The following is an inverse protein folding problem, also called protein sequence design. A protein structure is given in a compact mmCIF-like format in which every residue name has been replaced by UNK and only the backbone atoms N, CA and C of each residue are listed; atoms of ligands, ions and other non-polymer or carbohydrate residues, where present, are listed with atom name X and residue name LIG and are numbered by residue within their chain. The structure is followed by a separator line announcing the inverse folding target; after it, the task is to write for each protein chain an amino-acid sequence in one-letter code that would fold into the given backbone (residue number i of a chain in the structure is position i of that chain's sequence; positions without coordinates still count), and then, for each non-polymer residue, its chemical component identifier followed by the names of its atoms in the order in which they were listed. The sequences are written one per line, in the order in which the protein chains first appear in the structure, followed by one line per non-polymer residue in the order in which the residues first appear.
data_IF_344675856103
#
_entry.id   IF_344675856103
#
_cell.length_a   1.000
_cell.length_b   1.000
_cell.length_c   1.000
_cell.angle_alpha   90.00
_cell.angle_beta   90.00
_cell.angle_gamma   90.00
#
_symmetry.space_group_name_H-M   'P 1'
#
loop_
_entity.id
_entity.type
_entity.pdbx_description
1 polymer ?
#
# COMPACT_ATOMS: atom_id res chain seq x y z
N UNK A 1 -14.73 20.75 -16.70
CA UNK A 1 -14.20 19.05 -16.84
C UNK A 1 -12.53 19.01 -16.87
N UNK A 2 -12.03 20.23 -16.60
CA UNK A 2 -10.19 20.14 -16.80
C UNK A 2 -10.01 20.15 -15.23
N UNK A 3 -10.86 20.15 -14.12
CA UNK A 3 -10.64 20.48 -12.21
C UNK A 3 -10.03 19.12 -12.23
N UNK A 4 -11.23 18.11 -12.51
CA UNK A 4 -11.36 16.55 -11.94
C UNK A 4 -9.92 15.55 -12.50
N UNK A 5 -9.27 16.01 -13.61
CA UNK A 5 -8.11 15.56 -14.18
C UNK A 5 -7.19 15.33 -13.30
N UNK A 6 -6.89 16.73 -12.55
CA UNK A 6 -6.01 17.79 -12.08
C UNK A 6 -5.80 16.80 -10.44
N UNK A 7 -6.54 16.07 -10.22
CA UNK A 7 -6.76 15.38 -8.21
C UNK A 7 -6.62 13.88 -8.88
N UNK A 8 -6.81 13.07 -9.96
CA UNK A 8 -6.19 11.98 -9.82
C UNK A 8 -4.15 11.82 -10.46
N UNK A 9 -3.94 13.15 -10.83
CA UNK A 9 -2.61 13.15 -10.95
C UNK A 9 -1.70 13.24 -9.34
N UNK A 10 -2.59 13.61 -8.32
CA UNK A 10 -1.71 13.76 -7.20
C UNK A 10 -1.88 12.73 -6.49
N UNK A 11 -2.56 11.77 -6.89
CA UNK A 11 -2.17 9.82 -6.57
C UNK A 11 -1.23 9.02 -6.67
N UNK A 12 -1.07 9.55 -8.19
CA UNK A 12 -0.26 8.93 -8.88
C UNK A 12 1.42 9.62 -8.99
N UNK A 13 1.63 10.97 -8.75
CA UNK A 13 2.47 11.39 -8.22
C UNK A 13 3.90 10.45 -7.24
N UNK A 14 3.57 9.19 -7.27
CA UNK A 14 4.64 9.05 -6.27
C UNK A 14 4.82 7.64 -6.89
N UNK A 15 4.73 7.48 -7.97
CA UNK A 15 4.70 6.53 -9.17
C UNK A 15 6.04 7.19 -10.39
N UNK A 16 6.45 8.03 -10.42
CA UNK A 16 6.66 8.63 -11.61
C UNK A 16 8.40 8.47 -11.68
N UNK A 17 9.03 8.39 -12.52
CA UNK A 17 10.55 8.65 -12.97
C UNK A 17 10.42 9.02 -14.44
N UNK A 18 11.57 10.44 -14.22
CA UNK A 18 11.72 11.31 -15.01
C UNK A 18 13.22 10.94 -16.20
N UNK A 19 13.08 10.13 -16.79
CA UNK A 19 13.63 10.15 -18.07
C UNK A 19 13.54 11.06 -19.88
N UNK A 20 13.41 12.05 -19.80
CA UNK A 20 13.52 13.15 -21.18
C UNK A 20 12.09 13.28 -21.65
N UNK A 21 11.54 14.40 -20.57
CA UNK A 21 10.43 14.84 -20.91
C UNK A 21 9.49 14.11 -20.86
N UNK A 22 9.08 12.44 -20.52
CA UNK A 22 7.98 11.68 -21.09
C UNK A 22 7.58 10.76 -19.48
N UNK A 23 6.58 10.80 -19.21
CA UNK A 23 5.88 10.52 -18.35
C UNK A 23 6.27 8.95 -17.92
N UNK A 24 6.63 8.10 -17.50
CA UNK A 24 6.56 6.83 -17.24
C UNK A 24 6.65 6.28 -16.05
N UNK A 25 5.48 5.01 -16.11
CA UNK A 25 5.33 4.19 -14.96
C UNK A 25 6.34 2.58 -14.48
N UNK A 26 6.70 3.00 -13.22
CA UNK A 26 7.65 1.28 -13.24
C UNK A 26 6.72 0.48 -13.11
N UNK A 27 7.80 -0.51 -13.84
CA UNK A 27 6.48 -2.19 -13.80
C UNK A 27 7.17 -2.83 -12.34
N UNK A 28 6.11 -3.32 -12.23
CA UNK A 28 5.87 -4.01 -10.31
C UNK A 28 7.39 -4.78 -10.04
N UNK A 29 7.85 -5.52 -10.70
CA UNK A 29 8.89 -6.54 -10.13
C UNK A 29 10.31 -5.70 -10.47
N UNK A 30 10.35 -4.61 -11.89
CA UNK A 30 11.75 -3.52 -11.43
C UNK A 30 11.66 -2.94 -10.45
N UNK A 31 10.10 -2.18 -9.87
CA UNK A 31 10.17 -1.45 -8.38
C UNK A 31 10.49 -2.42 -7.24
N UNK A 32 10.33 -3.50 -7.18
CA UNK A 32 10.72 -4.64 -6.17
C UNK A 32 12.22 -4.49 -6.69
N UNK A 33 12.39 -4.71 -7.60
CA UNK A 33 14.57 -5.29 -7.56
C UNK A 33 14.94 -4.08 -7.45
N UNK A 34 14.55 -2.81 -7.61
CA UNK A 34 15.26 -1.56 -7.15
C UNK A 34 14.84 -1.14 -5.34
N UNK A 35 13.94 -1.47 -5.09
CA UNK A 35 13.75 -1.40 -3.28
C UNK A 35 14.64 -2.18 -2.95
N UNK A 36 14.41 -3.34 -3.43
CA UNK A 36 15.49 -4.52 -3.10
C UNK A 36 17.05 -4.25 -2.60
N UNK A 37 17.42 -3.37 -3.93
CA UNK A 37 18.33 -2.72 -3.62
C UNK A 37 19.10 -1.81 -2.64
N UNK A 38 18.06 -1.10 -2.16
CA UNK A 38 18.20 0.31 -1.15
C UNK A 38 18.59 -0.42 0.34
N UNK A 39 17.24 -1.69 0.51
CA UNK A 39 17.08 -2.55 2.14
C UNK A 39 18.07 -3.55 1.88
N UNK A 40 19.04 -4.02 0.71
CA UNK A 40 20.31 -5.08 1.01
C UNK A 40 21.28 -3.52 1.22
N UNK A 41 21.48 -2.91 1.00
CA UNK A 41 22.58 -1.58 1.00
C UNK A 41 22.35 -1.08 2.79
N UNK A 42 20.98 -1.27 3.16
CA UNK A 42 20.73 -0.67 4.75
C UNK A 42 21.32 -2.02 5.90
N UNK A 43 20.97 -3.89 5.22
CA UNK A 43 21.16 -4.35 5.95
C UNK A 43 22.38 -4.65 5.86
N UNK A 44 23.25 -4.69 4.47
CA UNK A 44 25.40 -4.75 4.64
C UNK A 44 25.80 -3.99 5.31
N UNK A 45 25.26 -2.88 5.21
CA UNK A 45 26.20 -1.68 5.93
C UNK A 45 25.11 -1.52 7.61
N UNK A 46 24.46 -2.62 7.77
CA UNK A 46 23.84 -2.62 9.34
C UNK A 46 23.36 -1.36 9.85
N UNK A 47 23.01 -0.48 8.74
CA UNK A 47 22.57 0.68 9.12
C UNK A 47 21.17 0.86 9.71
N UNK A 48 20.93 2.16 11.06
CA UNK A 48 19.84 2.17 11.43
C UNK A 48 18.62 3.10 10.10
N UNK A 49 18.08 2.12 10.30
CA UNK A 49 16.23 2.47 9.61
C UNK A 49 16.07 3.75 9.90
N UNK A 50 16.60 4.39 10.87
CA UNK A 50 16.22 6.12 10.96
C UNK A 50 17.47 6.86 10.73
N UNK A 51 18.17 6.37 10.68
CA UNK A 51 19.96 7.59 10.12
C UNK A 51 20.42 6.25 8.97
N UNK A 52 19.61 6.38 7.83
CA UNK A 52 20.31 6.31 6.24
C UNK A 52 21.26 7.34 5.84
N UNK A 53 22.96 7.10 5.77
CA UNK A 53 23.13 8.13 4.69
C UNK A 53 22.86 8.48 3.82
N UNK A 54 22.30 9.43 3.10
CA UNK A 54 21.56 9.76 1.44
C UNK A 54 22.63 9.69 0.59
N UNK A 55 24.02 10.56 0.64
CA UNK A 55 25.38 10.48 -0.12
C UNK A 55 25.94 9.01 -0.31
N UNK A 56 26.02 8.38 0.43
CA UNK A 56 26.48 6.97 0.42
C UNK A 56 25.70 6.11 -0.41
N UNK A 57 24.29 6.22 0.07
CA UNK A 57 23.13 5.75 -0.43
C UNK A 57 22.77 6.13 -2.11
N UNK A 58 23.11 7.39 -2.48
CA UNK A 58 23.53 7.57 -4.04
C UNK A 58 23.98 7.26 -4.73
N UNK A 59 25.69 7.45 -4.04
CA UNK A 59 26.70 6.88 -4.83
C UNK A 59 26.42 5.39 -4.80
N UNK A 60 26.07 4.61 -4.01
CA UNK A 60 26.82 2.87 -4.07
C UNK A 60 25.22 2.68 -5.42
N UNK A 61 23.52 2.79 -4.96
CA UNK A 61 22.71 3.03 -5.69
C UNK A 61 22.76 2.97 -7.47
N UNK A 62 23.26 4.91 -7.30
CA UNK A 62 24.22 4.99 -8.61
C UNK A 62 24.73 4.35 -9.88
N UNK A 63 25.17 3.48 -9.37
CA UNK A 63 25.70 2.60 -10.55
C UNK A 63 25.03 1.18 -10.82
N UNK A 64 24.01 1.44 -10.30
CA UNK A 64 22.71 0.04 -10.79
C UNK A 64 21.81 0.63 -10.94
N UNK A 65 21.32 1.52 -10.75
CA UNK A 65 19.63 2.19 -10.89
C UNK A 65 20.37 3.66 -11.67
N UNK A 66 19.07 3.62 -12.83
CA UNK A 66 19.00 4.75 -13.19
C UNK A 66 18.57 6.48 -12.74
N UNK A 67 19.41 7.77 -12.74
CA UNK A 67 19.30 8.22 -11.77
C UNK A 67 17.83 8.75 -11.44
N UNK A 68 16.85 8.63 -12.57
CA UNK A 68 15.51 8.78 -12.18
C UNK A 68 14.47 8.01 -11.19
N UNK A 69 15.19 6.60 -11.48
CA UNK A 69 14.51 5.77 -10.69
C UNK A 69 14.87 5.26 -9.43
N UNK A 70 16.23 5.89 -9.55
CA UNK A 70 16.95 5.97 -7.90
C UNK A 70 16.40 7.17 -6.85
N UNK A 71 16.26 8.39 -7.64
CA UNK A 71 15.17 9.43 -7.28
C UNK A 71 13.86 9.02 -6.81
N UNK A 72 13.33 8.48 -7.54
CA UNK A 72 12.08 7.82 -7.11
C UNK A 72 11.73 6.56 -6.18
N UNK A 73 12.97 5.70 -6.09
CA UNK A 73 12.49 4.77 -4.98
C UNK A 73 13.33 6.27 -3.73
N UNK A 74 14.07 7.06 -3.53
CA UNK A 74 14.26 7.28 -2.37
C UNK A 74 13.43 8.03 -2.24
N UNK A 75 12.71 9.24 -2.98
CA UNK A 75 11.47 10.04 -2.42
C UNK A 75 10.46 8.86 -2.23
N UNK A 76 10.02 8.26 -2.34
CA UNK A 76 8.79 7.28 -2.08
C UNK A 76 9.28 6.29 -0.50
N UNK A 77 10.46 5.99 -0.51
CA UNK A 77 10.67 4.99 0.93
C UNK A 77 11.57 5.62 2.12
N UNK A 78 12.59 6.87 1.99
CA UNK A 78 13.26 7.30 2.29
C UNK A 78 12.40 8.98 2.70
N UNK A 79 12.90 9.45 4.14
CA UNK A 79 12.31 10.91 4.33
C UNK A 79 13.27 12.00 5.30
N UNK A 80 13.66 12.63 5.10
CA UNK A 80 14.71 13.57 5.80
C UNK A 80 14.44 13.57 7.06
N UNK A 81 15.10 13.64 8.19
CA UNK A 81 15.13 13.42 9.27
C UNK A 81 15.58 14.75 9.89
N UNK A 82 16.35 15.47 9.13
CA UNK A 82 17.17 16.81 9.37
C UNK A 82 17.84 17.08 10.15
N UNK A 83 18.51 16.00 10.49
CA UNK A 83 20.17 15.37 10.91
C UNK A 83 20.84 15.18 10.10
N UNK A 84 22.23 15.39 10.50
CA UNK A 84 23.56 14.93 10.20
C UNK A 84 24.60 14.59 10.13
N UNK A 85 25.06 13.49 9.85
CA UNK A 85 26.26 12.66 10.07
C UNK A 85 27.48 13.76 11.26
N UNK A 86 28.84 13.52 11.47
CA UNK A 86 29.57 13.83 11.50
C UNK A 86 30.30 14.07 10.22
N UNK A 87 30.26 13.69 9.44
CA UNK A 87 30.52 14.45 8.22
C UNK A 87 30.06 15.44 7.02
N UNK A 88 28.73 15.66 7.95
CA UNK A 88 28.05 16.48 7.16
C UNK A 88 27.17 16.21 6.29
N UNK A 89 26.86 15.21 6.34
CA UNK A 89 25.76 13.96 5.65
C UNK A 89 24.54 13.68 6.30
N UNK A 90 23.29 14.68 5.37
CA UNK A 90 21.75 14.45 5.81
C UNK A 90 21.49 13.04 5.81
N UNK A 91 21.07 12.05 7.25
CA UNK A 91 20.29 11.24 7.29
C UNK A 91 19.14 11.44 7.31
N UNK A 92 18.37 10.37 6.94
CA UNK A 92 17.25 10.08 6.43
C UNK A 92 16.67 8.77 7.21
N UNK A 93 15.33 8.83 7.08
CA UNK A 93 14.75 7.45 7.87
C UNK A 93 13.86 6.72 6.93
N UNK A 94 13.83 5.81 6.64
CA UNK A 94 13.33 4.43 6.13
C UNK A 94 11.53 4.70 6.19
N UNK A 95 10.91 4.83 5.33
CA UNK A 95 9.20 4.97 5.33
C UNK A 95 8.87 3.45 5.96
N UNK A 96 8.87 2.63 6.83
CA UNK A 96 8.86 1.75 7.62
C UNK A 96 7.28 1.45 6.99
N UNK A 97 6.35 1.68 7.07
CA UNK A 97 4.58 1.74 6.77
C UNK A 97 4.78 0.99 4.95
N UNK A 98 5.65 2.39 4.36
CA UNK A 98 5.48 2.02 2.94
C UNK A 98 6.28 0.70 2.58
N UNK A 99 7.41 0.24 3.10
CA UNK A 99 8.20 -0.44 2.71
C UNK A 99 7.30 -2.60 3.50
N UNK A 100 6.63 -2.24 4.57
CA UNK A 100 5.85 -3.25 4.66
C UNK A 100 4.74 -3.49 3.79
N UNK A 101 3.82 -2.43 3.32
CA UNK A 101 3.10 -2.66 2.44
C UNK A 101 3.15 -3.18 1.39
N UNK A 102 4.51 -2.69 0.54
CA UNK A 102 5.17 -3.03 -0.74
C UNK A 102 5.50 -4.73 -0.59
N UNK A 103 6.25 -5.11 -0.04
CA UNK A 103 6.67 -6.49 0.03
C UNK A 103 5.82 -7.44 0.98
N UNK A 104 4.27 -6.93 1.17
CA UNK A 104 2.78 -7.60 1.84
C UNK A 104 2.59 -7.56 0.26
N UNK A 105 2.51 -6.46 -0.64
CA UNK A 105 1.85 -6.51 -1.35
C UNK A 105 2.22 -7.61 -2.70
N UNK A 106 4.08 -7.94 -2.73
CA UNK A 106 5.03 -8.54 -3.60
C UNK A 106 4.89 -10.21 -3.36
N UNK A 107 4.16 -10.22 -2.05
CA UNK A 107 3.92 -12.05 -1.58
C UNK A 107 2.17 -12.13 -2.40
N UNK A 108 1.41 -11.13 -1.94
CA UNK A 108 0.29 -11.39 -1.90
C UNK A 108 -0.63 -11.75 -3.91
N UNK A 109 0.59 -11.26 -4.75
CA UNK A 109 0.77 -11.47 -6.10
C UNK A 109 1.37 -12.74 -6.72
N UNK A 110 1.62 -13.62 -5.60
CA UNK A 110 2.20 -14.78 -5.76
C UNK A 110 1.41 -16.12 -5.91
N UNK A 111 0.33 -15.75 -5.19
CA UNK A 111 -0.57 -16.58 -5.09
C UNK A 111 -1.96 -16.14 -4.75
N UNK A 112 -3.31 -16.76 -5.74
CA UNK A 112 -4.90 -16.30 -5.00
C UNK A 112 -5.33 -16.49 -4.11
N UNK A 113 -4.80 -16.95 -2.90
CA UNK A 113 -5.43 -17.46 -1.75
C UNK A 113 -4.48 -18.27 -0.50
N UNK A 114 -3.84 -17.48 0.33
CA UNK A 114 -2.66 -17.85 1.57
C UNK A 114 -3.34 -18.25 2.67
N UNK A 115 -2.92 -19.37 3.45
CA UNK A 115 -2.86 -19.48 4.66
C UNK A 115 -2.46 -18.04 5.86
N UNK A 116 -3.52 -17.57 6.33
CA UNK A 116 -3.34 -16.11 7.14
C UNK A 116 -1.91 -16.36 7.70
N UNK A 117 -1.36 -17.07 8.57
CA UNK A 117 -0.70 -17.95 9.56
C UNK A 117 0.80 -17.51 8.59
N UNK A 118 0.70 -18.54 7.70
CA UNK A 118 1.75 -18.67 7.52
C UNK A 118 2.62 -17.34 6.03
N UNK A 119 1.07 -16.78 5.92
CA UNK A 119 1.50 -15.69 5.13
C UNK A 119 2.25 -14.04 5.79
N UNK A 120 1.68 -14.23 7.28
CA UNK A 120 2.13 -13.66 8.48
C UNK A 120 3.66 -13.48 8.01
N UNK A 121 4.08 -15.14 8.85
CA UNK A 121 5.60 -15.28 9.00
C UNK A 121 6.26 -14.94 7.60
N UNK A 122 5.85 -14.87 6.49
CA UNK A 122 5.97 -14.98 5.25
C UNK A 122 6.63 -13.22 4.73
N UNK A 123 5.66 -12.95 5.04
CA UNK A 123 5.85 -11.17 5.20
C UNK A 123 6.87 -10.60 6.36
N UNK A 124 6.81 -11.21 7.63
CA UNK A 124 7.09 -10.83 8.62
C UNK A 124 9.12 -11.00 7.61
N UNK A 125 9.30 -11.78 7.48
CA UNK A 125 10.86 -12.46 6.97
C UNK A 125 10.82 -11.79 5.70
N UNK A 126 10.43 -10.82 5.12
CA UNK A 126 10.37 -10.44 3.64
C UNK A 126 10.50 -8.85 4.06
N UNK A 127 10.56 -7.79 5.29
CA UNK A 127 11.04 -6.67 5.90
C UNK A 127 12.58 -6.52 6.39
N UNK A 128 13.00 -5.83 6.54
CA UNK A 128 14.04 -5.50 8.17
C UNK A 128 13.62 -5.73 9.03
N UNK A 129 14.32 -6.51 10.11
CA UNK A 129 14.11 -7.32 11.53
C UNK A 129 13.88 -5.87 12.33
N UNK A 130 14.10 -4.37 12.21
CA UNK A 130 13.21 -3.27 12.76
C UNK A 130 11.74 -3.20 12.57
N UNK A 131 11.55 -3.81 11.07
CA UNK A 131 10.21 -3.47 10.80
C UNK A 131 9.04 -4.55 11.93
N UNK A 132 8.00 -4.06 12.01
CA UNK A 132 6.61 -4.96 12.29
C UNK A 132 6.01 -5.03 11.58
N UNK A 133 5.46 -6.26 10.97
CA UNK A 133 3.78 -6.22 10.27
C UNK A 133 2.70 -6.27 10.54
N UNK A 134 2.06 -5.56 10.15
CA UNK A 134 0.69 -5.43 10.53
C UNK A 134 -0.52 -5.28 9.51
N UNK A 135 -1.38 -6.37 9.19
CA UNK A 135 -2.84 -6.33 8.22
C UNK A 135 -3.23 -4.81 7.69
N UNK A 136 -3.39 -4.12 8.88
CA UNK A 136 -3.30 -2.71 8.77
C UNK A 136 -2.34 -2.04 7.11
N UNK A 137 -1.70 -2.43 7.29
CA UNK A 137 -0.75 -2.33 5.66
C UNK A 137 -0.67 -2.46 4.75
N UNK A 138 -1.70 -3.50 4.85
CA UNK A 138 -2.59 -4.15 3.61
C UNK A 138 -4.03 -3.18 2.94
N UNK A 139 -4.85 -2.69 3.91
CA UNK A 139 -6.13 -2.28 3.74
C UNK A 139 -6.12 -1.55 2.41
N UNK A 140 -6.69 -2.19 1.66
CA UNK A 140 -7.21 -1.56 0.19
C UNK A 140 -6.60 -2.48 -0.82
N UNK A 141 -5.73 -3.45 -0.22
CA UNK A 141 -4.86 -4.05 -0.93
C UNK A 141 -5.26 -5.75 -1.17
N UNK A 142 -5.53 -6.23 0.50
CA UNK A 142 -5.84 -7.26 0.97
C UNK A 142 -7.27 -7.64 1.60
N UNK A 143 -7.61 -8.61 1.29
CA UNK A 143 -8.86 -8.77 2.44
C UNK A 143 -8.21 -10.59 3.04
N UNK A 144 -8.86 -10.48 4.21
CA UNK A 144 -8.53 -11.82 5.36
C UNK A 144 -9.79 -12.48 5.82
N UNK A 145 -9.81 -13.44 5.94
CA UNK A 145 -10.91 -13.85 6.86
C UNK A 145 -10.37 -15.18 8.13
N UNK A 146 -10.75 -14.53 9.51
CA UNK A 146 -9.76 -15.41 10.23
C UNK A 146 -10.99 -16.51 11.59
N UNK A 147 -11.89 -16.24 10.64
CA UNK A 147 -13.02 -17.51 11.03
C UNK A 147 -12.98 -18.49 10.05
N UNK A 148 -12.09 -18.39 9.10
CA UNK A 148 -12.27 -19.34 8.13
C UNK A 148 -11.49 -20.51 8.45
N UNK A 149 -11.58 -21.81 8.22
CA UNK A 149 -10.63 -22.99 8.45
C UNK A 149 -9.85 -23.80 7.32
N UNK A 150 -8.65 -23.00 7.07
CA UNK A 150 -7.57 -22.63 8.34
C UNK A 150 -8.13 -20.98 7.81
N UNK A 151 -7.34 -19.91 8.37
CA UNK A 151 -7.83 -18.66 8.32
C UNK A 151 -6.66 -18.29 7.13
N UNK A 152 -7.57 -16.93 6.63
CA UNK A 152 -7.46 -17.29 4.98
C UNK A 152 -7.04 -15.45 4.29
N UNK A 153 -6.18 -15.07 3.60
CA UNK A 153 -5.90 -13.50 2.97
C UNK A 153 -5.37 -13.53 1.55
N UNK A 154 -6.06 -13.00 0.84
CA UNK A 154 -6.16 -12.63 -0.36
C UNK A 154 -5.80 -11.41 -1.06
N UNK A 155 -5.37 -11.73 -2.15
CA UNK A 155 -5.28 -10.03 -2.71
C UNK A 155 -5.99 -9.78 -3.30
N UNK A 156 -6.92 -8.33 -3.26
CA UNK A 156 -8.58 -7.74 -3.20
C UNK A 156 -8.09 -6.60 -3.58
N UNK A 157 -7.25 -5.66 -4.68
CA UNK A 157 -6.83 -4.25 -4.40
C UNK A 157 -7.81 -3.73 -5.03
N UNK A 158 -7.90 -2.28 -4.06
CA UNK A 158 -9.01 -1.68 -4.28
C UNK A 158 -8.66 -0.90 -6.08
N UNK A 159 -7.51 -0.77 -6.73
CA UNK A 159 -7.66 -0.14 -8.25
C UNK A 159 -8.78 -1.25 -8.92
N UNK A 160 -8.92 -2.26 -8.58
CA UNK A 160 -9.50 -3.96 -9.49
C UNK A 160 -10.94 -3.60 -9.25
N UNK A 161 -11.40 -2.56 -8.58
CA UNK A 161 -12.88 -2.50 -8.15
C UNK A 161 -13.31 -1.02 -9.54
N UNK A 162 -14.63 -1.52 -9.85
CA UNK A 162 -15.09 -0.42 -10.56
C UNK A 162 -15.25 0.69 -10.36
N UNK A 163 -15.10 1.49 -11.24
CA UNK A 163 -15.03 3.52 -10.75
C UNK A 163 -16.42 3.97 -10.48
N UNK A 164 -17.53 2.81 -11.05
CA UNK A 164 -18.70 3.53 -10.79
C UNK A 164 -19.15 2.72 -9.51
N UNK A 165 -20.11 3.94 -8.39
CA UNK A 165 -20.18 3.58 -7.20
C UNK A 165 -21.28 2.80 -6.94
N UNK A 166 -22.08 2.12 -7.48
CA UNK A 166 -22.73 1.37 -7.36
C UNK A 166 -22.53 -0.38 -7.68
N UNK A 167 -22.20 -0.31 -8.70
CA UNK A 167 -21.04 -1.08 -9.22
C UNK A 167 -19.84 -1.73 -8.62
N UNK A 168 -19.17 -0.88 -7.99
CA UNK A 168 -18.45 -1.25 -6.85
C UNK A 168 -18.92 -1.43 -5.47
N UNK A 169 -20.00 -1.25 -5.14
CA UNK A 169 -20.33 -1.66 -3.45
C UNK A 169 -21.37 -3.36 -4.22
N UNK A 170 -22.01 -3.42 -5.11
CA UNK A 170 -21.91 -4.65 -5.71
C UNK A 170 -21.17 -5.73 -5.84
N UNK A 171 -20.16 -5.60 -6.82
CA UNK A 171 -18.92 -6.49 -6.92
C UNK A 171 -18.09 -6.79 -5.01
N UNK A 172 -18.49 -5.27 -4.65
CA UNK A 172 -17.66 -5.59 -2.54
C UNK A 172 -18.94 -6.71 -2.42
N UNK A 173 -19.89 -6.47 -2.76
CA UNK A 173 -21.18 -7.24 -1.78
C UNK A 173 -20.76 -9.08 -2.05
N UNK A 174 -20.59 -8.73 -3.07
CA UNK A 174 -20.43 -10.05 -3.67
C UNK A 174 -19.19 -11.09 -3.55
N UNK A 175 -17.96 -10.09 -3.15
CA UNK A 175 -16.44 -10.86 -2.68
C UNK A 175 -16.79 -10.77 -0.84
N UNK A 176 -17.38 -10.42 -0.66
CA UNK A 176 -17.80 -10.59 0.89
C UNK A 176 -19.29 -9.78 1.25
N UNK A 177 -20.40 -11.17 1.52
CA UNK A 177 -21.46 -10.53 1.87
C UNK A 177 -21.48 -9.43 2.92
N UNK A 178 -21.08 -9.78 3.93
CA UNK A 178 -21.08 -8.42 5.13
C UNK A 178 -19.64 -8.30 5.19
N UNK A 179 -19.64 -7.10 5.61
CA UNK A 179 -18.20 -5.83 6.11
C UNK A 179 -19.22 -5.10 6.69
N UNK A 180 -17.53 -4.79 8.16
CA UNK A 180 -17.84 -3.76 8.95
C UNK A 180 -17.05 -2.58 8.36
N UNK A 181 -17.60 -1.40 9.06
CA UNK A 181 -16.86 -0.08 8.61
C UNK A 181 -15.49 0.38 8.36
N UNK A 182 -14.44 -0.59 9.02
CA UNK A 182 -13.34 -0.59 8.82
C UNK A 182 -12.59 -1.35 7.88
N UNK A 183 -13.31 -2.64 7.65
CA UNK A 183 -13.00 -3.64 6.24
C UNK A 183 -13.58 -2.66 5.24
N UNK A 184 -14.77 -2.15 5.03
CA UNK A 184 -15.33 -1.66 3.58
C UNK A 184 -14.88 0.00 3.11
N UNK A 185 -14.16 0.85 4.24
CA UNK A 185 -14.38 2.05 4.18
C UNK A 185 -12.73 2.27 3.26
N UNK A 186 -11.58 1.20 3.31
CA UNK A 186 -10.77 1.69 2.74
C UNK A 186 -10.80 1.28 0.94
N UNK A 187 -11.77 0.39 0.49
CA UNK A 187 -12.40 0.35 -0.49
C UNK A 187 -12.94 1.36 -1.11
N UNK A 188 -13.79 2.37 -0.53
CA UNK A 188 -14.81 3.24 -1.01
C UNK A 188 -14.41 4.68 -0.67
N UNK A 189 -13.27 4.66 0.36
CA UNK A 189 -12.61 6.26 0.87
C UNK A 189 -12.46 7.03 -0.56
N UNK A 190 -12.07 6.98 -1.38
CA UNK A 190 -11.31 7.61 -3.12
C UNK A 190 -12.53 8.14 -3.33
N UNK A 191 -14.22 7.26 -3.51
CA UNK A 191 -15.63 7.92 -3.87
C UNK A 191 -16.20 8.80 -2.94
N UNK A 192 -15.42 9.02 -1.74
CA UNK A 192 -16.04 10.25 -0.70
C UNK A 192 -15.80 11.19 -1.31
N UNK A 193 -16.34 12.62 -1.13
CA UNK A 193 -16.22 13.81 -1.69
C UNK A 193 -16.67 14.58 -0.57
N UNK A 194 -16.38 16.06 -0.67
CA UNK A 194 -16.70 17.07 1.01
C UNK A 194 -18.26 17.04 0.79
N UNK A 195 -19.12 16.86 0.13
CA UNK A 195 -20.44 16.39 0.12
C UNK A 195 -21.34 15.44 0.51
N UNK A 196 -20.20 14.33 -0.01
CA UNK A 196 -20.54 12.43 0.52
C UNK A 196 -19.57 12.36 0.90
N UNK A 197 -19.65 11.69 2.51
CA UNK A 197 -18.67 10.66 3.23
C UNK A 197 -18.75 9.12 2.83
N UNK A 198 -18.28 8.63 3.31
CA UNK A 198 -18.05 7.35 3.59
C UNK A 198 -19.27 6.40 4.12
N UNK A 199 -19.61 7.46 5.17
CA UNK A 199 -20.94 7.03 6.05
C UNK A 199 -22.60 7.70 4.71
N UNK A 200 -22.11 8.62 3.92
CA UNK A 200 -23.20 8.44 3.18
C UNK A 200 -23.40 8.17 2.31
N UNK A 201 -22.10 7.90 1.68
CA UNK A 201 -22.39 6.35 0.30
C UNK A 201 -23.05 4.87 1.60
N UNK A 202 -22.20 4.69 2.11
CA UNK A 202 -22.76 3.12 3.29
C UNK A 202 -24.42 3.22 3.34
N UNK A 203 -25.05 4.61 3.95
CA UNK A 203 -26.29 4.61 3.96
C UNK A 203 -26.97 4.82 2.71
N UNK A 204 -26.42 5.54 1.67
CA UNK A 204 -27.11 4.89 0.08
C UNK A 204 -27.29 3.75 -0.63
N UNK A 205 -26.32 3.17 -0.42
CA UNK A 205 -25.82 1.89 -1.32
C UNK A 205 -25.65 0.83 -0.35
N UNK A 206 -25.82 0.71 1.06
CA UNK A 206 -25.92 -0.55 1.76
C UNK A 206 -26.93 -0.61 2.50
N UNK A 207 -27.57 -1.75 3.05
CA UNK A 207 -28.00 -1.98 4.09
C UNK A 207 -27.19 -2.17 5.63
N UNK A 208 -27.67 -1.78 6.52
CA UNK A 208 -26.76 -1.43 7.87
C UNK A 208 -27.71 -2.93 8.97
N UNK A 209 -27.02 -3.42 9.38
CA UNK A 209 -27.31 -4.15 10.36
C UNK A 209 -25.99 -4.37 11.94
N UNK A 210 -27.00 -4.70 13.18
CA UNK A 210 -26.31 -4.64 14.13
C UNK A 210 -26.22 -6.14 14.49
N UNK A 211 -24.84 -6.88 14.95
CA UNK A 211 -24.81 -8.06 15.31
C UNK A 211 -23.75 -8.24 16.58
N UNK A 212 -23.77 -8.20 18.14
CA UNK A 212 -22.74 -8.13 18.67
C UNK A 212 -22.20 -6.87 19.19
N UNK A 213 -22.74 -5.94 18.73
CA UNK A 213 -22.37 -4.37 19.72
C UNK A 213 -21.72 -4.22 18.39
N UNK A 214 -21.04 -4.46 17.28
CA UNK A 214 -20.66 -4.80 15.83
C UNK A 214 -21.83 -4.10 14.82
N UNK A 215 -21.51 -2.87 13.90
CA UNK A 215 -22.06 -2.63 12.46
C UNK A 215 -21.82 -2.89 11.36
N UNK A 216 -22.74 -3.80 11.02
CA UNK A 216 -22.28 -4.70 9.50
C UNK A 216 -23.39 -3.96 8.30
N UNK A 217 -22.55 -3.87 7.07
CA UNK A 217 -22.94 -3.40 6.05
C UNK A 217 -22.86 -4.14 5.15
N UNK A 218 -24.54 -4.84 4.19
CA UNK A 218 -24.30 -5.47 3.27
C UNK A 218 -25.50 -4.69 2.01
N UNK A 219 -25.37 -6.18 1.30
CA UNK A 219 -25.91 -5.56 -0.29
C UNK A 219 -27.47 -5.30 0.49
N UNK A 220 -28.43 -4.20 -0.58
CA UNK A 220 -29.59 -3.63 0.00
C UNK A 220 -30.36 -5.04 -0.88
N UNK A 221 -30.53 -5.66 -2.08
CA UNK A 221 -31.12 -6.17 -2.95
C UNK A 221 -31.00 -8.23 -2.79
N UNK A 222 -30.25 -8.41 -2.18
CA UNK A 222 -29.85 -10.03 -1.77
C UNK A 222 -30.21 -10.22 -0.65
N UNK A 223 -31.82 -11.30 -1.16
CA UNK A 223 -32.05 -12.34 0.08
C UNK A 223 -31.36 -13.36 0.16
#
# INVERSE_FOLDING_TARGET
MASKRRNMFYQNKKQETTEIGRWRILEFDYHWRALSYLLNLIDENSWSLDHVPIGETLTCLGELLPKDVLNHILDMYLESTGEFSDEGEELYSLARRKVSRFCGQVLLQAASLFNLDDFMNAWQQSVPQAITVDLSDLEGIALYDRDATPPVVWHCPESDLPEDVAERFDKLFDIRPKWTLQQISPYIRRLATGKQTVNALLTKFARCSNANSTKYYSSRHRK
#
